data_IF_541079008318
#
_entry.id   IF_541079008318
#
_cell.length_a   1.000
_cell.length_b   1.000
_cell.length_c   1.000
_cell.angle_alpha   90.00
_cell.angle_beta   90.00
_cell.angle_gamma   90.00
#
_symmetry.space_group_name_H-M   'P 1'
#
loop_
_entity.id
_entity.type
_entity.pdbx_description
1 polymer ?
#
# COMPACT_ATOMS: atom_id res chain seq x y z
N UNK A 1 -26.01 -25.84 36.63
CA UNK A 1 -24.84 -24.71 36.45
C UNK A 1 -23.90 -24.89 35.15
N UNK A 2 -23.05 -26.42 35.10
CA UNK A 2 -22.05 -26.79 34.33
C UNK A 2 -22.72 -26.45 32.62
N UNK A 3 -24.37 -26.61 32.52
CA UNK A 3 -24.53 -26.58 31.23
C UNK A 3 -24.04 -24.85 30.51
N UNK A 4 -24.24 -23.84 31.50
CA UNK A 4 -23.90 -22.65 31.43
C UNK A 4 -22.67 -22.18 31.29
N UNK A 5 -21.43 -22.97 31.92
CA UNK A 5 -19.78 -22.74 31.63
C UNK A 5 -19.78 -23.63 30.45
N UNK A 6 -19.91 -24.65 30.15
CA UNK A 6 -19.86 -25.55 28.66
C UNK A 6 -19.98 -24.68 27.72
N UNK A 7 -21.59 -23.57 27.47
CA UNK A 7 -22.09 -22.80 26.93
C UNK A 7 -20.93 -21.25 26.73
N UNK A 8 -20.85 -20.75 27.68
CA UNK A 8 -19.31 -20.06 27.48
C UNK A 8 -18.22 -20.35 26.88
N UNK A 9 -17.69 -21.70 27.17
CA UNK A 9 -16.24 -22.09 26.90
C UNK A 9 -16.55 -22.01 25.36
N UNK A 10 -17.47 -22.92 24.87
CA UNK A 10 -17.55 -22.64 23.29
C UNK A 10 -17.94 -21.59 22.52
N UNK A 11 -18.48 -20.66 23.00
CA UNK A 11 -18.77 -19.65 22.44
C UNK A 11 -17.22 -18.88 22.30
N UNK A 12 -16.64 -18.65 23.58
CA UNK A 12 -15.13 -18.22 23.20
C UNK A 12 -14.27 -19.20 22.32
N UNK A 13 -14.61 -19.97 22.36
CA UNK A 13 -13.38 -21.03 21.40
C UNK A 13 -13.79 -21.02 20.19
N UNK A 14 -15.19 -20.36 19.86
CA UNK A 14 -16.15 -20.03 18.83
C UNK A 14 -14.93 -18.43 17.76
N UNK A 15 -15.43 -17.90 18.86
CA UNK A 15 -14.94 -16.15 18.73
C UNK A 15 -13.46 -16.18 18.35
N UNK A 16 -12.64 -17.33 18.92
CA UNK A 16 -11.14 -17.58 18.85
C UNK A 16 -11.17 -17.87 17.52
N UNK A 17 -11.37 -19.11 17.11
CA UNK A 17 -11.31 -19.57 15.99
C UNK A 17 -12.05 -18.99 14.53
N UNK A 18 -13.14 -18.07 14.68
CA UNK A 18 -13.29 -17.50 13.79
C UNK A 18 -12.35 -16.14 13.60
N UNK A 19 -11.43 -15.53 14.59
CA UNK A 19 -10.82 -14.52 14.52
C UNK A 19 -9.62 -14.70 13.44
N UNK A 20 -9.09 -16.30 14.38
CA UNK A 20 -8.55 -16.99 12.80
C UNK A 20 -8.33 -16.91 12.26
N UNK A 21 -9.68 -17.72 11.34
CA UNK A 21 -10.24 -18.08 10.27
C UNK A 21 -10.10 -16.51 9.14
N UNK A 22 -10.55 -15.24 10.05
CA UNK A 22 -10.53 -14.05 9.48
C UNK A 22 -8.67 -13.60 9.30
N UNK A 23 -8.19 -13.70 10.14
CA UNK A 23 -6.35 -13.88 10.30
C UNK A 23 -6.28 -14.18 9.21
N UNK A 24 -6.29 -15.54 8.71
CA UNK A 24 -5.72 -16.44 7.60
C UNK A 24 -6.04 -15.91 6.27
N UNK A 25 -6.96 -15.34 5.75
CA UNK A 25 -7.86 -14.82 5.10
C UNK A 25 -7.54 -13.21 4.67
N UNK A 26 -6.78 -12.51 5.27
CA UNK A 26 -5.88 -11.70 5.06
C UNK A 26 -4.20 -11.69 4.44
N UNK A 27 -4.07 -12.67 4.23
CA UNK A 27 -2.74 -13.36 3.57
C UNK A 27 -2.76 -13.79 1.99
N UNK A 28 -4.00 -13.17 1.46
CA UNK A 28 -4.00 -13.79 -0.15
C UNK A 28 -3.87 -12.57 -1.04
N UNK A 29 -2.95 -11.80 -0.71
CA UNK A 29 -2.17 -10.92 -1.42
C UNK A 29 -1.19 -11.03 -2.07
N UNK A 30 0.00 -12.06 -2.83
CA UNK A 30 0.89 -12.73 -3.31
C UNK A 30 1.60 -11.89 -4.44
N UNK A 31 2.72 -12.39 -4.69
CA UNK A 31 3.18 -11.68 -6.77
C UNK A 31 2.20 -12.62 -7.85
N UNK A 32 1.91 -14.20 -7.13
CA UNK A 32 1.12 -14.86 -7.58
C UNK A 32 -0.35 -14.71 -7.80
N UNK A 33 -1.21 -13.42 -7.16
CA UNK A 33 -2.50 -12.91 -6.70
C UNK A 33 -2.27 -11.42 -6.53
N UNK A 34 -2.19 -11.07 -6.86
CA UNK A 34 -1.76 -9.05 -6.36
C UNK A 34 -2.99 -8.58 -6.31
N UNK A 35 -3.55 -7.86 -5.28
CA UNK A 35 -5.16 -7.11 -5.03
C UNK A 35 -4.83 -5.90 -6.05
N UNK A 36 -5.93 -5.78 -6.51
CA UNK A 36 -6.05 -4.41 -7.28
C UNK A 36 -6.43 -3.15 -6.79
N UNK A 37 -5.46 -1.77 -6.79
CA UNK A 37 -6.21 -0.50 -6.04
C UNK A 37 -6.80 0.34 -7.26
N UNK A 38 -7.87 0.70 -6.68
CA UNK A 38 -8.47 2.24 -7.36
C UNK A 38 -8.03 3.28 -7.16
N UNK A 39 -7.64 3.76 -8.06
CA UNK A 39 -6.91 5.84 -7.75
C UNK A 39 -8.61 6.24 -7.17
N UNK A 40 -8.20 7.49 -6.30
CA UNK A 40 -9.56 8.04 -5.53
C UNK A 40 -9.81 8.96 -6.81
N UNK A 41 -10.60 9.17 -7.87
CA UNK A 41 -11.05 9.81 -9.15
C UNK A 41 -10.92 11.14 -8.31
N UNK A 42 -10.07 12.10 -8.05
CA UNK A 42 -10.59 13.32 -8.56
C UNK A 42 -10.41 13.87 -9.51
N UNK A 43 -10.81 14.77 -10.02
CA UNK A 43 -10.70 15.12 -11.43
C UNK A 43 -9.68 15.94 -11.50
N UNK A 44 -8.90 15.45 -12.62
CA UNK A 44 -7.68 16.33 -13.05
C UNK A 44 -7.90 18.04 -13.01
N UNK A 45 -7.01 18.48 -11.98
CA UNK A 45 -7.01 20.41 -12.43
C UNK A 45 -6.59 20.66 -13.87
N UNK A 46 -7.59 21.40 -14.42
CA UNK A 46 -7.75 21.47 -16.03
C UNK A 46 -6.31 22.49 -16.28
N UNK A 47 -5.09 22.22 -15.84
CA UNK A 47 -3.82 22.83 -16.45
C UNK A 47 -3.02 21.83 -17.46
N UNK A 48 -2.81 21.52 -18.49
CA UNK A 48 -2.40 21.48 -19.10
C UNK A 48 -2.38 20.36 -19.98
N UNK A 49 -3.67 19.95 -20.79
CA UNK A 49 -3.84 18.94 -21.80
C UNK A 49 -2.71 19.09 -23.12
N UNK A 50 -1.36 19.73 -22.96
CA UNK A 50 -0.65 19.26 -23.73
C UNK A 50 -0.62 17.79 -24.21
N UNK A 51 -0.11 17.93 -25.49
CA UNK A 51 -0.36 16.24 -26.10
C UNK A 51 0.79 15.76 -25.78
N UNK A 52 1.10 15.87 -24.76
CA UNK A 52 2.30 14.56 -24.31
C UNK A 52 1.71 13.21 -24.10
N UNK A 53 1.81 12.22 -24.50
CA UNK A 53 1.18 10.74 -24.17
C UNK A 53 1.95 10.45 -23.37
N UNK A 54 1.05 10.43 -21.61
CA UNK A 54 1.65 10.57 -20.13
C UNK A 54 2.17 9.37 -20.32
N UNK A 55 3.11 9.07 -19.23
CA UNK A 55 2.87 7.37 -18.52
C UNK A 55 1.53 7.62 -17.77
N UNK A 56 1.17 6.19 -18.70
CA UNK A 56 -0.35 5.79 -17.74
C UNK A 56 0.18 4.69 -16.82
N UNK A 57 -0.11 4.94 -15.71
CA UNK A 57 -0.18 3.62 -14.48
C UNK A 57 -1.60 2.54 -15.09
N UNK A 58 -1.17 1.91 -16.00
CA UNK A 58 -2.07 0.72 -16.38
C UNK A 58 -2.75 0.03 -15.19
N UNK A 59 -2.10 -0.66 -13.95
CA UNK A 59 -2.32 -0.96 -12.56
C UNK A 59 -1.66 -0.94 -12.06
N UNK A 60 -2.07 -0.66 -10.63
CA UNK A 60 -1.41 -0.31 -9.18
C UNK A 60 -1.99 -1.73 -8.34
N UNK A 61 -1.43 -2.97 -7.63
CA UNK A 61 -1.61 -4.19 -6.92
C UNK A 61 -0.54 -4.17 -5.99
N UNK A 62 -1.38 -4.55 -4.62
CA UNK A 62 -0.59 -5.40 -3.63
C UNK A 62 0.00 -6.67 -3.96
N UNK A 63 1.03 -6.82 -3.72
CA UNK A 63 2.00 -7.99 -3.96
C UNK A 63 2.02 -8.58 -2.54
N UNK A 64 2.45 -7.74 -1.64
CA UNK A 64 2.93 -8.10 -0.03
C UNK A 64 2.55 -7.03 0.43
N UNK A 65 2.05 -7.74 1.84
CA UNK A 65 1.57 -6.36 2.69
C UNK A 65 1.37 -7.52 3.75
N UNK A 66 3.08 -6.88 4.80
CA UNK A 66 3.47 -6.69 6.01
C UNK A 66 3.44 -6.01 7.10
N UNK A 67 3.38 -6.18 8.61
CA UNK A 67 2.85 -5.17 9.44
C UNK A 67 4.18 -3.75 9.27
N UNK A 68 5.21 -4.03 8.52
CA UNK A 68 6.25 -2.93 8.71
C UNK A 68 6.85 -2.89 7.24
N UNK A 69 5.91 -3.35 6.11
CA UNK A 69 6.49 -3.30 4.84
C UNK A 69 5.05 -3.60 3.57
N UNK A 70 5.08 -2.97 2.93
CA UNK A 70 4.00 -2.89 1.45
C UNK A 70 4.82 -2.68 -0.06
N UNK A 71 4.42 -4.25 -0.21
CA UNK A 71 5.16 -4.13 -2.09
C UNK A 71 4.24 -3.84 -3.09
N UNK A 72 4.48 -3.31 -3.62
CA UNK A 72 3.42 -2.95 -5.12
C UNK A 72 4.37 -3.84 -6.40
N UNK A 73 3.59 -4.04 -7.69
CA UNK A 73 3.30 -4.03 -8.69
C UNK A 73 2.76 -3.31 -9.13
N UNK A 74 3.27 -2.19 -9.91
CA UNK A 74 2.93 -1.08 -11.00
C UNK A 74 3.22 -1.58 -12.23
N UNK A 75 2.09 -1.74 -13.26
CA UNK A 75 2.01 -1.66 -14.19
C UNK A 75 2.06 -0.40 -15.17
N UNK A 76 2.88 0.04 -16.27
CA UNK A 76 3.12 1.35 -16.91
C UNK A 76 3.53 1.28 -17.87
N UNK A 77 2.86 2.41 -19.00
CA UNK A 77 3.70 2.38 -19.94
C UNK A 77 4.10 3.84 -19.74
N UNK A 78 5.29 4.28 -20.60
CA UNK A 78 5.58 5.51 -20.39
C UNK A 78 6.23 5.77 -21.90
N UNK A 79 5.72 6.81 -22.58
CA UNK A 79 6.06 7.75 -23.75
C UNK A 79 7.49 8.58 -23.34
N UNK A 80 8.71 8.17 -23.77
CA UNK A 80 9.36 9.42 -23.46
C UNK A 80 9.47 10.86 -24.19
N UNK A 81 9.89 11.16 -23.54
CA UNK A 81 10.47 12.62 -24.41
C UNK A 81 11.20 13.04 -24.53
N UNK A 82 12.03 13.95 -25.28
CA UNK A 82 13.31 13.64 -25.81
C UNK A 82 13.92 14.31 -24.99
N UNK A 83 15.32 13.73 -23.99
CA UNK A 83 16.12 13.62 -23.17
C UNK A 83 16.04 13.04 -21.94
N UNK A 84 14.72 12.73 -21.62
CA UNK A 84 14.16 12.55 -20.31
C UNK A 84 14.06 10.91 -20.84
N UNK A 85 14.98 9.85 -20.88
CA UNK A 85 14.61 8.23 -21.13
C UNK A 85 14.20 7.53 -19.92
N UNK A 86 14.61 7.87 -18.65
CA UNK A 86 14.12 7.02 -17.53
C UNK A 86 13.39 8.12 -16.45
N UNK A 87 12.61 7.65 -15.46
CA UNK A 87 11.96 8.16 -14.46
C UNK A 87 11.98 7.70 -13.50
N UNK A 88 11.89 8.48 -11.97
CA UNK A 88 11.89 7.85 -10.85
C UNK A 88 10.69 7.37 -9.96
N UNK A 89 10.60 6.08 -9.40
CA UNK A 89 8.64 5.97 -9.29
C UNK A 89 8.80 5.16 -7.64
N UNK A 90 8.22 5.94 -6.68
CA UNK A 90 8.37 5.92 -5.46
C UNK A 90 6.24 6.19 -4.87
N UNK A 91 6.51 5.42 -3.90
CA UNK A 91 5.06 5.49 -3.23
C UNK A 91 5.29 6.36 -2.32
N UNK A 92 4.49 6.78 -1.54
CA UNK A 92 4.09 7.53 -0.11
C UNK A 92 2.71 7.26 0.85
N UNK A 93 2.99 6.48 1.95
CA UNK A 93 1.77 6.65 2.83
C UNK A 93 1.15 7.95 2.89
N UNK A 94 -0.19 8.06 3.04
CA UNK A 94 -0.79 9.63 3.60
C UNK A 94 -2.19 8.93 4.76
N UNK A 95 -2.05 10.10 5.80
CA UNK A 95 -1.01 11.01 6.12
C UNK A 95 0.27 9.95 6.31
N UNK A 96 1.35 10.63 6.03
CA UNK A 96 2.89 10.10 6.02
C UNK A 96 3.00 9.58 7.30
N UNK A 97 3.52 7.93 7.49
CA UNK A 97 3.83 7.79 8.89
C UNK A 97 5.63 8.36 8.96
N UNK A 98 5.73 8.85 10.02
CA UNK A 98 7.09 9.53 10.58
C UNK A 98 8.34 7.95 10.16
N UNK A 99 9.51 8.28 10.14
CA UNK A 99 10.16 7.66 9.44
C UNK A 99 9.79 6.12 8.36
N UNK A 100 9.51 6.52 7.46
CA UNK A 100 8.92 5.87 6.10
C UNK A 100 10.19 6.03 4.94
N UNK A 101 10.26 4.86 4.39
CA UNK A 101 11.29 4.82 3.21
C UNK A 101 10.52 4.36 1.96
N UNK A 102 10.44 4.57 0.84
CA UNK A 102 11.13 3.95 0.00
C UNK A 102 12.00 4.05 -0.79
N UNK A 103 12.17 2.73 -1.71
CA UNK A 103 13.16 2.91 -2.75
C UNK A 103 12.70 3.29 -4.21
N UNK A 104 13.36 4.17 -4.27
CA UNK A 104 12.69 4.33 -5.84
C UNK A 104 13.09 3.55 -6.62
N UNK A 105 12.43 3.39 -7.63
CA UNK A 105 12.50 2.43 -8.90
C UNK A 105 12.76 3.17 -10.12
N UNK A 106 13.75 3.35 -10.90
CA UNK A 106 13.70 3.54 -12.04
C UNK A 106 12.81 2.59 -13.28
N UNK A 107 12.12 3.19 -13.97
CA UNK A 107 11.41 3.00 -14.79
C UNK A 107 11.95 3.46 -16.18
N UNK A 108 11.94 2.91 -17.30
CA UNK A 108 12.01 3.48 -19.29
C UNK A 108 11.22 3.24 -19.28
N UNK A 109 11.39 4.37 -21.00
CA UNK A 109 10.57 4.14 -22.13
C UNK A 109 10.11 3.18 -22.61
N UNK A 110 8.50 2.71 -22.64
CA UNK A 110 8.02 1.62 -22.83
C UNK A 110 6.96 1.43 -22.12
N UNK A 111 6.16 -0.20 -22.43
CA UNK A 111 5.84 -0.82 -21.55
C UNK A 111 6.51 -1.41 -20.67
N UNK A 112 5.86 -1.64 -19.09
CA UNK A 112 6.93 -2.23 -17.62
C UNK A 112 5.76 -2.40 -16.53
N UNK A 113 6.59 -3.02 -16.07
CA UNK A 113 6.08 -3.43 -14.27
C UNK A 113 7.19 -3.01 -13.45
N UNK A 114 7.05 -2.54 -12.53
CA UNK A 114 7.89 -1.96 -11.20
C UNK A 114 7.28 -2.42 -10.03
N UNK A 115 8.23 -2.80 -9.14
CA UNK A 115 8.05 -3.48 -7.83
C UNK A 115 8.54 -2.33 -7.22
N UNK A 116 7.42 -1.66 -6.53
CA UNK A 116 8.02 -0.71 -5.55
C UNK A 116 7.57 -0.95 -3.95
N UNK A 117 8.78 -0.67 -3.12
CA UNK A 117 8.86 -1.59 -1.81
C UNK A 117 8.51 0.04 -0.92
N UNK A 118 7.80 -0.22 0.19
CA UNK A 118 7.53 1.07 1.07
C UNK A 118 7.72 0.19 2.33
N UNK A 119 8.82 0.78 3.40
CA UNK A 119 9.08 0.03 4.37
C UNK A 119 9.29 1.05 5.78
N UNK A 120 8.54 0.69 7.17
CA UNK A 120 9.31 1.73 8.08
C UNK A 120 10.53 1.81 8.16
N UNK A 121 11.48 2.84 8.96
CA UNK A 121 12.72 2.84 9.51
C UNK A 121 12.40 1.96 10.72
N UNK A 122 13.77 2.23 11.21
CA UNK A 122 14.34 2.49 12.74
C UNK A 122 14.15 3.55 13.43
N UNK A 123 13.44 4.40 12.96
CA UNK A 123 13.33 5.78 13.64
C UNK A 123 11.92 5.79 13.89
N UNK A 124 11.16 4.64 12.66
CA UNK A 124 9.28 4.80 12.84
C UNK A 124 8.82 4.95 14.20
N UNK A 125 7.58 5.23 14.64
CA UNK A 125 7.21 4.79 16.12
C UNK A 125 7.06 3.24 15.72
N UNK A 126 6.33 2.97 16.65
CA UNK A 126 6.16 1.52 17.22
C UNK A 126 4.85 1.07 16.05
N UNK A 127 3.98 2.00 15.79
CA UNK A 127 2.63 2.21 14.90
C UNK A 127 2.35 3.22 14.34
N UNK A 128 1.99 3.32 12.99
CA UNK A 128 1.32 4.33 12.89
C UNK A 128 0.34 3.60 11.35
N UNK A 129 -0.25 4.91 11.10
CA UNK A 129 -1.56 4.62 10.34
C UNK A 129 -1.41 5.44 8.73
N UNK A 130 -1.86 4.66 7.49
CA UNK A 130 -1.96 5.30 6.47
C UNK A 130 -3.58 5.14 6.11
N UNK A 131 -4.45 6.09 5.48
CA UNK A 131 -5.39 5.87 4.40
C UNK A 131 -5.62 5.88 3.02
N UNK A 132 -4.18 6.47 2.83
CA UNK A 132 -4.56 6.14 1.06
C UNK A 132 -2.84 5.90 1.11
N UNK A 133 -2.72 5.99 -0.35
CA UNK A 133 -1.08 5.29 -0.97
C UNK A 133 -0.92 6.70 -2.07
N UNK A 134 -0.47 7.61 -2.38
CA UNK A 134 0.22 8.62 -2.73
C UNK A 134 1.65 7.85 -3.82
N UNK A 135 1.07 7.74 -5.29
CA UNK A 135 1.99 7.22 -6.24
C UNK A 135 2.70 8.81 -6.86
N UNK A 136 4.12 8.43 -6.62
CA UNK A 136 4.56 9.63 -7.25
C UNK A 136 5.63 9.43 -8.58
N UNK A 137 5.81 9.87 -10.01
CA UNK A 137 6.95 9.39 -10.40
C UNK A 137 7.46 11.16 -10.87
N UNK A 138 8.94 11.11 -10.73
CA UNK A 138 9.79 12.39 -11.00
C UNK A 138 10.92 12.17 -12.21
N UNK A 139 11.39 12.98 -12.52
CA UNK A 139 12.20 12.99 -13.60
C UNK A 139 13.72 13.28 -12.61
N UNK A 140 14.90 13.53 -13.29
CA UNK A 140 16.10 13.22 -12.76
C UNK A 140 16.64 14.48 -12.56
N UNK A 141 15.75 15.27 -12.28
CA UNK A 141 15.51 16.65 -12.05
C UNK A 141 14.37 16.82 -10.88
N UNK A 142 13.63 15.63 -10.37
CA UNK A 142 13.01 15.69 -9.23
C UNK A 142 11.20 16.65 -9.58
N UNK A 143 11.28 16.76 -10.49
CA UNK A 143 10.03 17.53 -11.19
C UNK A 143 9.39 16.22 -11.11
N UNK A 144 7.61 16.45 -11.11
CA UNK A 144 6.45 16.02 -10.71
C UNK A 144 6.44 15.26 -12.03
N UNK A 145 6.35 13.94 -12.87
CA UNK A 145 5.16 13.97 -13.89
C UNK A 145 4.12 13.22 -13.77
N UNK A 146 3.69 12.26 -12.58
CA UNK A 146 3.15 12.00 -12.16
C UNK A 146 2.68 11.76 -10.42
N UNK A 147 1.35 11.75 -9.90
CA UNK A 147 1.05 11.92 -8.77
C UNK A 147 -0.10 11.99 -8.44
N UNK A 148 -0.90 10.77 -8.25
CA UNK A 148 -2.11 9.96 -7.97
C UNK A 148 -1.89 9.75 -6.53
N UNK A 149 -3.24 9.45 -6.10
CA UNK A 149 -3.68 8.79 -4.79
C UNK A 149 -4.57 7.82 -5.03
N UNK A 150 -4.52 6.26 -4.43
CA UNK A 150 -4.90 5.02 -4.06
C UNK A 150 -5.57 5.23 -2.98
N UNK A 151 -6.89 4.44 -3.09
CA UNK A 151 -7.57 4.42 -1.22
C UNK A 151 -6.44 3.32 -0.90
N UNK A 152 -5.97 3.28 0.33
CA UNK A 152 -5.40 1.85 0.58
C UNK A 152 -5.33 2.67 2.34
N UNK A 153 -5.88 1.70 3.24
CA UNK A 153 -5.91 2.21 4.68
C UNK A 153 -4.89 0.58 4.80
N UNK A 154 -4.16 1.18 5.84
CA UNK A 154 -3.23 0.42 6.58
C UNK A 154 -2.75 1.13 8.09
N UNK A 155 -2.74 0.20 8.67
CA UNK A 155 -2.02 -0.06 10.02
C UNK A 155 -0.45 -0.38 10.00
N UNK A 156 0.59 0.22 9.76
CA UNK A 156 1.89 0.18 10.10
C UNK A 156 2.26 0.00 11.75
N UNK A 157 3.23 -1.52 11.81
CA UNK A 157 3.65 -1.97 12.89
C UNK A 157 5.05 -2.13 13.14
N UNK A 158 5.82 -1.66 13.52
CA UNK A 158 7.59 -1.52 13.23
C UNK A 158 7.89 -2.66 13.86
N UNK A 159 8.41 -3.65 13.17
CA UNK A 159 9.37 -4.92 13.72
C UNK A 159 8.42 -5.84 13.60
N UNK A 160 7.38 -5.85 12.79
CA UNK A 160 6.34 -6.32 13.05
C UNK A 160 6.06 -7.85 12.01
N UNK A 161 7.24 -8.34 11.67
CA UNK A 161 7.45 -9.45 10.87
C UNK A 161 6.74 -10.35 10.97
N UNK A 162 5.68 -11.77 10.45
CA UNK A 162 5.07 -12.70 11.27
C UNK A 162 3.60 -12.31 11.92
N UNK A 163 3.37 -13.51 12.50
CA UNK A 163 2.00 -13.65 13.13
C UNK A 163 2.07 -12.86 14.06
N UNK A 164 3.10 -12.10 15.19
CA UNK A 164 2.36 -11.37 16.45
C UNK A 164 2.55 -9.79 16.07
N UNK A 165 3.76 -9.06 14.69
CA UNK A 165 2.72 -8.05 14.20
C UNK A 165 1.80 -7.80 13.41
N UNK A 166 1.03 -9.08 12.95
CA UNK A 166 -0.14 -9.26 12.47
C UNK A 166 -0.94 -9.26 13.27
N UNK A 167 -0.65 -9.80 14.34
CA UNK A 167 -1.93 -9.76 15.06
C UNK A 167 -2.13 -8.24 15.82
N UNK A 168 -0.99 -7.62 16.10
CA UNK A 168 -0.81 -6.25 16.54
C UNK A 168 -1.83 -5.47 15.39
N UNK A 169 -1.12 -5.45 14.23
CA UNK A 169 -1.94 -4.62 13.27
C UNK A 169 -3.87 -5.03 13.26
N UNK A 170 -3.91 -6.36 13.32
CA UNK A 170 -5.50 -6.71 13.88
C UNK A 170 -5.85 -6.35 14.93
N UNK A 171 -5.13 -6.11 15.96
CA UNK A 171 -5.79 -5.38 17.56
C UNK A 171 -6.03 -3.79 17.27
N UNK A 172 -5.26 -3.36 16.22
CA UNK A 172 -4.97 -1.97 16.34
C UNK A 172 -5.69 -1.30 14.83
N UNK A 173 -6.68 -1.87 14.66
CA UNK A 173 -7.06 -0.95 13.27
C UNK A 173 -7.03 0.72 12.99
N UNK A 174 -7.02 0.91 11.95
CA UNK A 174 -7.28 2.33 11.53
C UNK A 174 -8.26 2.83 11.90
N UNK A 175 -8.79 3.24 12.78
CA UNK A 175 -9.86 3.78 13.11
C UNK A 175 -10.54 4.53 11.67
N UNK A 176 -11.57 4.66 11.07
CA UNK A 176 -12.21 5.58 10.22
C UNK A 176 -12.47 7.04 10.76
N UNK A 177 -11.95 7.90 10.98
CA UNK A 177 -12.37 9.17 10.65
C UNK A 177 -13.04 9.54 9.37
N UNK A 178 -14.27 9.47 9.54
CA UNK A 178 -15.26 10.22 8.09
C UNK A 178 -14.41 11.72 8.75
N UNK A 179 -13.91 11.93 7.92
CA UNK A 179 -13.86 13.27 7.17
C UNK A 179 -14.60 14.26 5.98
#
# INVERSE_FOLDING_TARGET
>A
MLHKAAMLVLLVVFMVVISLLVAINIDKASPQNPLPLSPVKEAPPALLQAKVEWPGMEGVAVVRDEPDLLELVIDYHYAAVEGERSLSLCGQPSPEPEGWRCEPVVINAGDGSALVRLQLTDTAPRRACSKHLVMRVTNGLGEVRYNDTFLYRKTWVKGGAGWLGRLQQLLHTCVGGAG
#
